data_IF_490859949420
#
_entry.id   IF_490859949420
#
_cell.length_a   1.000
_cell.length_b   1.000
_cell.length_c   1.000
_cell.angle_alpha   90.00
_cell.angle_beta   90.00
_cell.angle_gamma   90.00
#
_symmetry.space_group_name_H-M   'P 1'
#
loop_
_entity.id
_entity.type
_entity.pdbx_description
1 polymer ?
#
# COMPACT_ATOMS: atom_id res chain seq x y z
N UNK A 1 12.74 -7.76 -7.53
CA UNK A 1 13.06 -6.60 -6.99
C UNK A 1 13.69 -6.79 -5.43
N UNK A 2 14.80 -6.27 -4.70
CA UNK A 2 15.46 -6.65 -3.78
C UNK A 2 14.77 -7.08 -2.48
N UNK A 3 13.70 -6.24 -2.86
CA UNK A 3 12.49 -6.53 -1.24
C UNK A 3 12.31 -7.71 -0.91
N UNK A 4 11.88 -8.61 -2.23
CA UNK A 4 10.96 -10.02 -1.60
C UNK A 4 12.13 -11.18 -1.00
N UNK A 5 13.73 -11.05 -1.13
CA UNK A 5 14.25 -11.27 -0.25
C UNK A 5 14.16 -11.15 1.21
N UNK A 6 14.07 -9.80 1.26
CA UNK A 6 14.19 -8.89 2.58
C UNK A 6 12.87 -9.69 3.49
N UNK A 7 11.61 -9.19 2.63
CA UNK A 7 10.41 -10.14 2.98
C UNK A 7 10.54 -11.49 3.24
N UNK A 8 11.08 -12.24 2.61
CA UNK A 8 10.84 -13.20 2.70
C UNK A 8 12.07 -13.94 4.05
N UNK A 9 12.75 -12.80 3.94
CA UNK A 9 13.79 -13.25 5.69
C UNK A 9 12.59 -12.85 6.83
N UNK A 10 12.34 -11.61 6.66
CA UNK A 10 11.77 -11.17 7.87
C UNK A 10 10.25 -12.29 8.27
N UNK A 11 9.59 -12.65 7.43
CA UNK A 11 8.33 -13.67 7.69
C UNK A 11 9.15 -14.83 7.76
N UNK A 12 10.25 -15.29 7.24
CA UNK A 12 10.47 -16.70 8.30
C UNK A 12 11.12 -16.64 9.32
N UNK A 13 11.83 -15.34 9.78
CA UNK A 13 12.19 -15.37 11.54
C UNK A 13 11.00 -15.01 12.13
N UNK A 14 9.76 -14.60 11.86
CA UNK A 14 8.30 -14.52 12.50
C UNK A 14 7.77 -15.76 12.47
N UNK A 15 7.99 -16.39 11.47
CA UNK A 15 7.64 -17.97 11.72
C UNK A 15 6.15 -18.09 10.82
N UNK A 16 6.09 -16.80 9.88
CA UNK A 16 4.38 -16.40 9.31
C UNK A 16 5.07 -17.80 7.70
N UNK A 17 3.86 -18.52 7.43
CA UNK A 17 4.37 -19.46 6.61
C UNK A 17 2.73 -18.78 5.73
N UNK A 18 1.37 -18.93 6.11
CA UNK A 18 0.33 -18.89 4.86
C UNK A 18 -0.12 -17.25 5.70
N UNK A 19 0.17 -16.33 5.35
CA UNK A 19 0.35 -14.83 5.80
C UNK A 19 -1.05 -14.73 5.22
N UNK A 20 -1.18 -13.12 5.90
CA UNK A 20 -2.12 -12.25 5.25
C UNK A 20 -1.54 -10.92 5.13
N UNK A 21 -2.42 -10.27 3.62
CA UNK A 21 -1.53 -8.73 3.75
C UNK A 21 -2.67 -7.85 3.29
N UNK A 22 -2.35 -6.42 3.53
CA UNK A 22 -2.94 -5.48 3.07
C UNK A 22 -1.79 -4.54 1.83
N UNK A 23 -2.27 -4.61 0.59
CA UNK A 23 -1.42 -3.33 -0.04
C UNK A 23 -2.29 -2.62 -0.69
N UNK A 24 -2.03 -1.17 -0.74
CA UNK A 24 -2.54 -0.12 -1.58
C UNK A 24 -1.55 0.98 -2.27
N UNK A 25 -1.63 1.51 -2.83
CA UNK A 25 -0.97 1.73 -4.52
C UNK A 25 -0.61 0.79 -5.04
N UNK A 26 -1.72 -0.76 -5.10
CA UNK A 26 -1.13 -2.04 -5.78
C UNK A 26 -0.88 -2.02 -7.03
N UNK A 27 -1.27 -0.63 -7.80
CA UNK A 27 -0.96 -0.72 -9.46
C UNK A 27 -1.48 -1.59 -9.94
N UNK A 28 -0.77 -2.53 -10.82
CA UNK A 28 -1.52 -3.55 -11.92
C UNK A 28 -1.46 -5.32 -10.93
N UNK A 29 -1.04 -4.86 -9.78
CA UNK A 29 -0.93 -6.20 -9.06
C UNK A 29 0.24 -6.79 -9.06
N UNK A 30 1.69 -6.80 -9.57
CA UNK A 30 2.85 -7.71 -10.66
C UNK A 30 3.85 -6.71 -10.47
N UNK A 31 3.65 -5.57 -10.87
CA UNK A 31 4.92 -4.86 -11.54
C UNK A 31 4.79 -3.98 -10.12
N UNK A 32 6.26 -4.22 -9.29
CA UNK A 32 6.71 -2.98 -8.29
C UNK A 32 5.58 -3.47 -7.21
N UNK A 33 5.16 -4.36 -7.19
CA UNK A 33 4.28 -4.96 -5.77
C UNK A 33 5.21 -5.71 -4.87
N UNK A 34 5.07 -5.34 -3.92
CA UNK A 34 5.64 -5.98 -2.91
C UNK A 34 5.12 -7.33 -2.02
N UNK A 35 3.69 -7.79 -2.58
CA UNK A 35 3.27 -9.01 -2.05
C UNK A 35 2.78 -10.17 -2.79
N UNK A 36 3.28 -9.32 -4.29
CA UNK A 36 3.22 -10.44 -5.13
C UNK A 36 3.84 -11.72 -5.33
N UNK A 37 4.93 -11.74 -5.08
CA UNK A 37 5.96 -12.90 -4.69
C UNK A 37 5.30 -13.64 -3.46
N UNK A 38 4.73 -13.29 -2.04
CA UNK A 38 3.76 -14.04 -1.54
C UNK A 38 2.52 -14.39 -2.20
N UNK A 39 2.27 -13.68 -2.68
CA UNK A 39 0.82 -14.62 -3.43
C UNK A 39 1.00 -15.80 -4.40
N UNK A 40 1.79 -15.61 -5.31
CA UNK A 40 2.34 -16.75 -6.20
C UNK A 40 2.61 -17.55 -5.55
N UNK A 41 3.69 -17.59 -4.66
CA UNK A 41 4.73 -18.35 -4.75
C UNK A 41 4.32 -19.07 -2.78
N UNK A 42 3.82 -18.34 -2.51
CA UNK A 42 3.64 -18.78 -0.57
C UNK A 42 1.68 -18.63 -0.94
N UNK A 43 0.91 -18.77 -1.39
CA UNK A 43 -0.42 -18.68 -1.52
C UNK A 43 -1.00 -18.01 -0.23
N UNK A 44 -0.53 -16.46 -0.02
CA UNK A 44 -0.82 -15.55 0.75
C UNK A 44 -2.45 -14.96 0.48
N UNK A 45 -2.86 -15.14 1.04
CA UNK A 45 -4.36 -14.42 1.08
C UNK A 45 -4.50 -12.54 1.89
N UNK A 46 -5.37 -11.85 1.03
CA UNK A 46 -5.21 -10.28 1.62
C UNK A 46 -5.76 -9.82 0.74
N UNK A 47 -5.87 -8.53 0.92
CA UNK A 47 -6.18 -6.67 -0.25
C UNK A 47 -5.38 -5.93 -0.61
N UNK A 48 -5.84 -6.35 -1.97
CA UNK A 48 -5.24 -5.13 -2.91
C UNK A 48 -6.57 -3.95 -2.86
N UNK A 49 -5.78 -2.42 -3.13
CA UNK A 49 -6.28 -1.63 -3.24
C UNK A 49 -5.55 -0.50 -3.94
N UNK A 50 -6.34 -0.08 -5.33
CA UNK A 50 -6.15 0.38 -5.95
C UNK A 50 -6.97 2.02 -6.29
N UNK A 51 -6.22 2.71 -6.51
CA UNK A 51 -6.99 4.58 -7.40
C UNK A 51 -7.57 4.45 -8.62
N UNK A 52 -6.25 4.23 -9.17
CA UNK A 52 -6.65 4.14 -10.97
C UNK A 52 -7.53 3.25 -11.28
N UNK A 53 -8.78 3.50 -11.73
CA UNK A 53 -9.45 2.60 -12.76
C UNK A 53 -8.94 1.75 -13.47
N UNK A 54 -8.11 2.08 -14.24
CA UNK A 54 -7.37 1.47 -15.19
C UNK A 54 -6.32 0.44 -14.67
N UNK A 55 -5.40 0.93 -13.84
CA UNK A 55 -4.39 0.09 -13.17
C UNK A 55 -5.50 -0.79 -12.11
N UNK A 56 -6.48 -0.48 -11.69
CA UNK A 56 -7.50 -1.78 -10.67
C UNK A 56 -7.95 -2.62 -11.87
N UNK A 57 -8.33 -2.36 -13.57
CA UNK A 57 -8.51 -2.92 -14.24
C UNK A 57 -7.68 -4.09 -14.59
N UNK A 58 -6.32 -3.95 -14.68
CA UNK A 58 -5.23 -4.73 -15.23
C UNK A 58 -5.08 -5.66 -13.49
N UNK A 59 -4.76 -5.22 -12.44
CA UNK A 59 -4.94 -6.03 -10.95
C UNK A 59 -5.75 -6.75 -11.07
N UNK A 60 -7.52 -6.92 -11.23
CA UNK A 60 -8.13 -7.46 -11.24
C UNK A 60 -7.96 -8.83 -13.00
N UNK A 61 -7.39 -8.32 -13.45
CA UNK A 61 -7.55 -9.38 -14.78
C UNK A 61 -6.02 -10.48 -14.10
N UNK A 62 -4.72 -9.62 -13.39
CA UNK A 62 -3.91 -10.49 -12.98
C UNK A 62 -4.04 -11.10 -11.70
N UNK A 63 -4.60 -10.87 -11.04
CA UNK A 63 -4.97 -11.49 -9.84
C UNK A 63 -6.25 -12.76 -10.09
N UNK A 64 -7.01 -13.25 -11.38
CA UNK A 64 -8.00 -13.85 -11.55
C UNK A 64 -7.49 -15.40 -11.22
N UNK A 65 -6.46 -15.81 -11.46
CA UNK A 65 -5.97 -16.96 -10.85
C UNK A 65 -5.78 -17.18 -9.18
N UNK A 66 -5.81 -16.08 -8.45
CA UNK A 66 -5.34 -15.97 -6.86
C UNK A 66 -7.03 -15.71 -6.41
N UNK A 67 -7.48 -16.41 -5.50
CA UNK A 67 -9.17 -16.50 -5.45
C UNK A 67 -9.35 -15.75 -4.18
N UNK A 68 -7.85 -16.00 -3.42
CA UNK A 68 -7.46 -15.66 -1.81
C UNK A 68 -7.47 -14.32 -1.66
N UNK A 69 -7.33 -13.09 -2.59
CA UNK A 69 -6.92 -12.16 -2.80
C UNK A 69 -8.24 -11.30 -3.64
N UNK A 70 -8.60 -9.96 -2.47
CA UNK A 70 -9.63 -9.51 -2.28
C UNK A 70 -9.23 -8.25 -3.53
N UNK A 71 -9.68 -7.71 -4.08
CA UNK A 71 -9.16 -6.30 -5.19
C UNK A 71 -10.28 -5.46 -4.70
N UNK A 72 -9.95 -4.05 -4.64
CA UNK A 72 -10.82 -3.03 -4.11
C UNK A 72 -10.18 -1.50 -5.20
N UNK A 73 -11.07 -0.83 -5.75
CA UNK A 73 -10.82 0.05 -6.58
C UNK A 73 -11.12 1.36 -5.27
N UNK A 74 -10.10 2.38 -5.16
CA UNK A 74 -10.86 3.18 -4.07
C UNK A 74 -9.20 3.88 -3.87
N UNK A 75 -9.56 5.44 -3.21
CA UNK A 75 -8.24 5.77 -2.26
C UNK A 75 -8.54 5.68 -1.26
N UNK A 76 -7.36 5.47 -0.42
CA UNK A 76 -7.22 5.65 0.90
C UNK A 76 -6.78 7.00 1.36
N UNK A 77 -7.23 7.51 2.37
CA UNK A 77 -7.55 9.18 2.57
C UNK A 77 -7.36 8.91 4.41
N UNK A 78 -5.66 9.94 4.81
CA UNK A 78 -5.81 9.81 6.35
C UNK A 78 -6.94 10.19 6.62
N UNK A 79 -7.43 11.72 6.57
CA UNK A 79 -8.83 12.52 7.18
C UNK A 79 -9.71 12.30 6.71
N UNK A 80 -10.18 11.19 6.32
CA UNK A 80 -11.34 11.02 5.89
C UNK A 80 -12.47 9.66 6.68
N UNK A 81 -13.70 9.59 7.25
CA UNK A 81 -14.13 9.08 8.19
C UNK A 81 -14.59 7.62 7.23
N UNK A 82 -14.61 7.69 6.09
CA UNK A 82 -15.59 6.48 5.39
C UNK A 82 -14.44 5.82 4.39
N UNK A 83 -13.09 6.76 4.30
CA UNK A 83 -12.00 5.79 3.08
C UNK A 83 -10.85 6.26 4.08
N UNK A 84 -10.89 6.13 4.98
CA UNK A 84 -9.29 5.69 6.20
C UNK A 84 -9.33 4.48 5.94
N UNK A 85 -7.90 3.86 6.25
CA UNK A 85 -7.35 2.52 5.82
C UNK A 85 -8.28 1.46 6.90
N UNK A 86 -8.44 2.10 8.37
CA UNK A 86 -9.43 1.13 9.09
C UNK A 86 -10.48 0.40 8.65
N UNK A 87 -10.94 1.94 7.95
CA UNK A 87 -12.52 1.38 7.10
C UNK A 87 -12.56 0.61 5.80
N UNK A 88 -11.35 0.55 5.32
CA UNK A 88 -11.16 -0.51 3.95
C UNK A 88 -10.93 -1.68 4.47
N UNK A 89 -10.46 -2.06 5.58
CA UNK A 89 -9.65 -3.08 6.42
C UNK A 89 -11.28 -3.65 6.61
N UNK A 90 -12.08 -2.71 7.61
CA UNK A 90 -13.05 -3.46 8.31
C UNK A 90 -13.99 -3.72 6.64
N UNK A 91 -14.14 -3.20 5.78
CA UNK A 91 -15.21 -3.18 4.73
C UNK A 91 -14.59 -4.88 3.72
N UNK A 92 -13.45 -5.20 3.97
CA UNK A 92 -12.85 -6.08 3.33
C UNK A 92 -13.16 -7.32 4.32
N UNK A 93 -13.22 -7.58 5.70
CA UNK A 93 -13.27 -8.21 6.76
C UNK A 93 -11.91 -8.58 7.12
N UNK A 94 -10.92 -8.21 6.81
CA UNK A 94 -9.55 -8.24 7.20
C UNK A 94 -9.24 -8.43 8.71
N UNK A 95 -8.63 -9.27 9.48
CA UNK A 95 -7.88 -9.67 10.60
C UNK A 95 -7.76 -8.22 11.43
N UNK A 96 -7.37 -8.19 12.87
CA UNK A 96 -7.06 -6.83 13.17
C UNK A 96 -5.37 -7.24 13.00
N UNK A 97 -4.79 -8.70 13.29
CA UNK A 97 -3.48 -8.30 13.54
C UNK A 97 -2.82 -9.48 12.35
N UNK A 98 -3.39 -8.89 11.60
CA UNK A 98 -2.93 -9.47 9.63
C UNK A 98 -1.38 -9.21 9.78
N UNK A 99 -0.61 -9.33 9.25
CA UNK A 99 0.76 -9.93 8.72
C UNK A 99 1.63 -8.31 8.18
N UNK A 100 1.35 -8.35 7.28
CA UNK A 100 2.45 -7.12 6.18
C UNK A 100 0.86 -6.21 5.98
N UNK A 101 1.14 -4.86 5.89
CA UNK A 101 0.99 -3.88 5.33
C UNK A 101 1.98 -3.31 4.32
N UNK A 102 1.32 -3.21 3.41
CA UNK A 102 2.69 -2.39 2.32
C UNK A 102 1.80 -1.08 1.66
N UNK A 103 2.48 0.35 1.83
CA UNK A 103 2.24 1.58 1.65
C UNK A 103 3.04 2.03 0.27
N UNK A 104 2.21 2.43 -0.51
CA UNK A 104 3.27 3.20 -1.74
C UNK A 104 2.20 3.73 -2.21
N UNK A 105 1.48 4.81 -1.99
CA UNK A 105 0.62 5.93 -2.46
C UNK A 105 1.42 7.43 -2.78
N UNK A 106 2.41 7.44 -3.11
CA UNK A 106 3.17 8.69 -3.57
C UNK A 106 3.09 9.90 -2.91
N UNK A 107 2.67 10.08 -1.16
CA UNK A 107 2.68 11.04 -0.53
C UNK A 107 2.02 11.31 1.25
N UNK A 108 1.27 10.34 1.29
CA UNK A 108 0.32 10.30 2.21
C UNK A 108 0.59 9.16 3.04
N UNK A 109 1.63 8.65 3.01
CA UNK A 109 2.18 7.26 3.26
C UNK A 109 1.75 6.90 4.99
N UNK A 110 2.75 7.87 5.82
CA UNK A 110 3.20 7.95 6.63
C UNK A 110 1.78 8.74 7.41
N UNK A 111 1.17 9.74 7.01
CA UNK A 111 -0.30 10.05 7.73
C UNK A 111 -1.02 8.71 7.51
N UNK A 112 -1.17 8.26 6.33
CA UNK A 112 -2.27 6.91 6.14
C UNK A 112 -1.90 5.89 7.68
N UNK A 113 -0.64 5.63 7.71
CA UNK A 113 -0.25 4.74 8.78
C UNK A 113 -0.56 5.09 10.14
N UNK A 114 -0.20 6.49 10.51
CA UNK A 114 -0.45 7.18 11.34
C UNK A 114 -1.88 7.30 12.17
N UNK A 115 -2.71 7.79 11.17
CA UNK A 115 -3.77 7.36 11.50
C UNK A 115 -4.85 5.92 11.71
N UNK A 116 -4.06 5.05 11.34
CA UNK A 116 -4.97 3.67 11.35
C UNK A 116 -4.65 3.18 13.27
N UNK A 117 -5.66 3.34 13.56
CA UNK A 117 -6.13 2.95 15.10
C UNK A 117 -6.70 1.58 14.98
N UNK A 118 -7.34 0.81 14.64
CA UNK A 118 -7.75 -0.75 14.95
C UNK A 118 -7.26 -1.60 13.91
N UNK A 119 -6.15 -1.60 13.38
CA UNK A 119 -5.86 -2.88 13.26
C UNK A 119 -3.73 -2.89 13.40
N UNK A 120 -3.24 -3.48 13.56
CA UNK A 120 -1.94 -3.82 13.78
C UNK A 120 -1.39 -4.90 13.03
N UNK A 121 -0.83 -4.57 12.17
CA UNK A 121 -0.29 -5.40 11.31
C UNK A 121 1.32 -5.70 11.91
N UNK A 122 2.05 -7.09 11.68
CA UNK A 122 3.01 -7.42 12.16
C UNK A 122 4.26 -6.68 11.37
N UNK A 123 4.25 -6.40 10.18
CA UNK A 123 4.98 -5.71 9.63
C UNK A 123 4.38 -4.56 8.70
N UNK A 124 5.37 -3.56 8.96
CA UNK A 124 4.52 -2.32 7.63
C UNK A 124 5.99 -1.82 6.82
N UNK A 125 5.69 -1.80 5.34
CA UNK A 125 6.32 -1.31 4.57
C UNK A 125 5.79 -0.28 3.87
N UNK A 126 7.12 1.01 3.61
CA UNK A 126 6.47 1.51 3.23
C UNK A 126 7.65 2.12 2.16
N UNK A 127 7.48 3.14 1.00
CA UNK A 127 8.32 3.80 -0.13
C UNK A 127 9.22 4.92 1.01
N UNK A 128 10.79 4.74 0.05
CA UNK A 128 11.55 5.79 1.20
C UNK A 128 12.00 6.35 0.06
N UNK A 129 11.78 7.68 -0.16
CA UNK A 129 12.30 8.53 -1.40
C UNK A 129 14.02 8.74 -1.00
N UNK A 130 14.89 7.58 -1.71
CA UNK A 130 16.42 7.69 -1.72
C UNK A 130 16.82 9.50 -2.45
N UNK A 131 16.30 10.19 -2.63
CA UNK A 131 16.49 11.39 -3.77
C UNK A 131 16.08 12.80 -2.41
N UNK A 132 15.87 11.89 -1.05
CA UNK A 132 15.84 13.46 -0.25
C UNK A 132 16.93 12.94 1.02
N UNK A 133 17.11 13.69 1.62
CA UNK A 133 18.20 13.68 2.90
C UNK A 133 17.24 13.29 4.04
N UNK A 134 17.41 12.32 4.49
CA UNK A 134 16.02 12.23 5.77
C UNK A 134 16.58 12.65 7.15
N UNK A 135 17.63 13.14 7.22
CA UNK A 135 18.75 13.90 8.61
C UNK A 135 17.89 15.76 7.96
N UNK A 136 17.32 16.04 6.98
CA UNK A 136 16.81 17.65 6.59
C UNK A 136 15.63 17.67 6.47
N UNK A 137 15.15 16.59 5.56
CA UNK A 137 13.65 16.68 4.87
C UNK A 137 12.81 16.26 5.85
N UNK A 138 12.66 17.64 6.66
CA UNK A 138 11.30 17.38 7.12
C UNK A 138 9.76 16.68 6.54
N UNK A 139 9.06 16.03 7.05
CA UNK A 139 7.99 15.32 6.67
C UNK A 139 7.22 16.19 5.88
N UNK A 140 6.46 15.80 4.39
CA UNK A 140 5.61 17.31 3.75
C UNK A 140 4.52 17.65 4.95
N UNK A 141 4.91 19.06 5.50
CA UNK A 141 4.48 20.22 6.15
C UNK A 141 3.09 20.12 5.75
N UNK A 142 2.48 19.70 4.81
CA UNK A 142 1.33 19.60 4.13
C UNK A 142 0.53 18.57 3.25
N UNK A 143 -0.71 17.77 4.04
CA UNK A 143 -1.27 16.80 3.29
C UNK A 143 -1.56 16.98 1.80
N UNK A 144 -1.76 15.85 0.86
CA UNK A 144 -2.32 16.18 -0.26
C UNK A 144 -3.82 16.57 -0.30
N UNK A 145 -4.43 16.29 0.76
CA UNK A 145 -5.67 17.35 0.75
C UNK A 145 -5.81 18.44 0.95
N UNK A 146 -4.63 19.02 0.68
CA UNK A 146 -4.74 20.60 0.80
C UNK A 146 -4.08 20.95 -1.34
N UNK A 147 -3.93 19.68 -1.48
CA UNK A 147 -3.97 20.11 -2.76
C UNK A 147 -5.20 19.82 -3.37
N UNK A 148 -5.90 20.19 -4.21
CA UNK A 148 -6.94 20.18 -5.17
C UNK A 148 -6.48 19.28 -5.97
N UNK A 149 -7.09 17.96 -5.98
CA UNK A 149 -6.61 16.15 -6.62
C UNK A 149 -6.91 16.54 -7.77
N UNK A 150 -8.12 16.90 -8.41
CA UNK A 150 -8.26 17.63 -9.58
C UNK A 150 -7.07 18.37 -10.32
N UNK A 151 -6.24 19.23 -9.86
CA UNK A 151 -5.35 19.99 -10.03
C UNK A 151 -4.06 18.77 -10.18
N UNK A 152 -4.08 18.14 -9.49
CA UNK A 152 -2.63 17.29 -9.35
C UNK A 152 -2.80 16.06 -10.66
N UNK A 153 -4.81 15.72 -11.13
CA UNK A 153 -5.08 14.56 -12.17
C UNK A 153 -4.58 15.79 -13.46
N UNK A 154 -4.19 17.04 -13.54
CA UNK A 154 -4.35 17.83 -14.75
C UNK A 154 -3.06 18.18 -15.06
N UNK A 155 -1.69 17.62 -13.97
CA UNK A 155 -0.22 18.06 -14.36
C UNK A 155 0.03 16.71 -15.06
N UNK A 156 0.89 17.31 -15.98
CA UNK A 156 1.31 16.35 -16.95
C UNK A 156 1.87 15.23 -16.67
N UNK A 157 1.84 14.32 -17.50
CA UNK A 157 2.72 13.24 -17.31
C UNK A 157 4.36 13.36 -17.10
N UNK A 158 4.89 12.73 -16.18
CA UNK A 158 6.24 13.04 -15.85
C UNK A 158 6.80 13.98 -14.84
N UNK A 159 5.78 14.45 -13.90
CA UNK A 159 6.17 14.66 -12.82
C UNK A 159 6.58 13.44 -11.54
N UNK A 160 7.85 13.09 -11.11
CA UNK A 160 7.97 12.33 -10.52
C UNK A 160 6.99 12.60 -9.12
N UNK A 161 6.56 11.76 -8.35
CA UNK A 161 6.14 11.48 -7.10
C UNK A 161 6.60 11.66 -6.28
N UNK A 162 6.56 12.68 -4.81
CA UNK A 162 7.37 13.16 -4.05
C UNK A 162 7.10 12.20 -2.91
N UNK A 163 7.64 11.14 -3.00
CA UNK A 163 7.96 10.33 -1.64
C UNK A 163 7.97 10.99 -0.18
N UNK A 164 7.77 10.24 0.92
CA UNK A 164 7.89 11.15 1.64
C UNK A 164 9.94 10.42 2.74
N UNK A 165 10.29 11.17 3.18
CA UNK A 165 11.11 11.01 3.57
C UNK A 165 10.83 10.90 5.00
N UNK A 166 12.19 9.91 6.24
CA UNK A 166 11.60 9.95 7.50
C UNK A 166 13.25 10.28 8.05
#
# INVERSE_FOLDING_TARGET
>A
NGEDGIIEQITKELNINNGTFCEFGASNGITSSNTFNLIKNKNWSGLAIEADKNRYNLCVENYKPYPNVQIKNGMVLFNNAEYNLDKWLEKSNMEKDFDILSIDIDCDDYYVWENMTQFNPKIVIFEVNSYRDPVFDELPRKPSTEYNIDLLRQQKPGRVAQGCSF
#
